data_IF_259286338965
#
_entry.id   IF_259286338965
#
_cell.length_a   1.000
_cell.length_b   1.000
_cell.length_c   1.000
_cell.angle_alpha   90.00
_cell.angle_beta   90.00
_cell.angle_gamma   90.00
#
_symmetry.space_group_name_H-M   'P 1'
#
loop_
_entity.id
_entity.type
_entity.pdbx_description
1 polymer ?
#
# COMPACT_ATOMS: atom_id res chain seq x y z
N UNK A 1 1.36 -13.38 6.28
CA UNK A 1 -0.26 -13.89 7.33
C UNK A 1 -0.86 -15.07 6.40
N UNK A 2 -1.09 -15.82 7.18
CA UNK A 2 -2.52 -17.34 6.56
C UNK A 2 -3.25 -16.58 6.14
N UNK A 3 -4.78 -17.49 5.47
CA UNK A 3 -5.70 -17.03 4.69
C UNK A 3 -6.63 -16.70 6.32
N UNK A 4 -6.86 -17.47 6.92
CA UNK A 4 -7.42 -18.14 8.51
C UNK A 4 -7.14 -16.84 9.49
N UNK A 5 -5.88 -16.45 9.63
CA UNK A 5 -5.01 -15.72 10.36
C UNK A 5 -5.95 -14.14 9.92
N UNK A 6 -5.85 -13.46 8.42
CA UNK A 6 -6.17 -12.51 7.86
C UNK A 6 -7.71 -12.38 8.19
N UNK A 7 -8.41 -13.52 7.79
CA UNK A 7 -9.73 -13.20 7.81
C UNK A 7 -10.18 -12.89 9.47
N UNK A 8 -10.09 -13.41 9.99
CA UNK A 8 -9.86 -13.12 12.08
C UNK A 8 -9.17 -11.77 11.99
N UNK A 9 -8.21 -11.22 11.67
CA UNK A 9 -8.08 -9.61 11.81
C UNK A 9 -8.86 -8.52 11.37
N UNK A 10 -9.44 -9.44 9.89
CA UNK A 10 -10.42 -8.41 9.43
C UNK A 10 -11.42 -8.36 10.30
N UNK A 11 -12.29 -9.53 11.02
CA UNK A 11 -13.52 -9.97 11.63
C UNK A 11 -13.35 -8.76 12.75
N UNK A 12 -11.81 -9.11 13.47
CA UNK A 12 -11.56 -8.36 14.55
C UNK A 12 -11.84 -6.82 14.24
N UNK A 13 -11.15 -5.51 13.12
CA UNK A 13 -10.77 -4.40 13.02
C UNK A 13 -12.87 -4.37 12.49
N UNK A 14 -13.73 -5.03 12.31
CA UNK A 14 -14.87 -4.98 12.49
C UNK A 14 -15.45 -5.04 13.20
N UNK A 15 -15.51 -5.69 14.43
CA UNK A 15 -15.71 -5.68 15.87
C UNK A 15 -15.21 -4.76 16.97
N UNK A 16 -14.26 -4.22 16.42
CA UNK A 16 -13.78 -2.68 17.35
C UNK A 16 -14.02 -1.67 16.61
N UNK A 17 -14.78 -1.87 15.70
CA UNK A 17 -15.84 -0.48 14.62
C UNK A 17 -14.99 0.03 13.72
N UNK A 18 -13.54 -0.49 13.39
CA UNK A 18 -12.50 0.10 12.49
C UNK A 18 -13.46 -0.13 10.93
N UNK A 19 -13.23 0.98 10.36
CA UNK A 19 -13.74 1.21 8.80
C UNK A 19 -12.22 1.51 7.58
N UNK A 20 -12.33 0.33 7.26
CA UNK A 20 -11.53 0.83 6.03
C UNK A 20 -11.54 1.39 4.97
N UNK A 21 -10.88 2.24 4.82
CA UNK A 21 -10.67 3.43 3.45
C UNK A 21 -9.58 3.49 2.62
N UNK A 22 -9.56 4.09 1.76
CA UNK A 22 -8.57 4.02 1.03
C UNK A 22 -7.24 5.22 1.08
N UNK A 23 -6.09 5.12 0.74
CA UNK A 23 -5.11 6.07 0.97
C UNK A 23 -5.46 7.60 -0.25
N UNK A 24 -6.47 7.48 -1.23
CA UNK A 24 -6.76 8.62 -1.57
C UNK A 24 -7.69 9.18 -0.81
N UNK A 25 -8.56 8.50 -0.02
CA UNK A 25 -9.72 8.91 0.75
C UNK A 25 -9.02 9.85 1.82
N UNK A 26 -8.08 8.91 2.22
CA UNK A 26 -7.39 9.99 3.88
C UNK A 26 -6.65 10.98 2.90
N UNK A 27 -6.00 11.52 1.69
CA UNK A 27 -5.44 12.29 0.83
C UNK A 27 -6.94 13.48 0.64
N UNK A 28 -7.71 13.14 0.13
CA UNK A 28 -9.27 14.04 0.02
C UNK A 28 -9.71 14.75 1.81
N UNK A 29 -9.83 13.67 2.48
CA UNK A 29 -9.76 14.19 3.98
C UNK A 29 -8.97 15.03 4.37
N UNK A 30 -7.58 15.02 4.27
CA UNK A 30 -6.82 16.14 4.23
C UNK A 30 -6.80 17.32 3.95
N UNK A 31 -7.28 17.42 2.74
CA UNK A 31 -7.90 18.27 1.75
C UNK A 31 -9.19 18.92 2.43
N UNK A 32 -9.74 18.24 3.34
CA UNK A 32 -11.34 18.28 3.33
C UNK A 32 -12.36 18.21 2.50
N UNK A 33 -12.33 17.26 1.39
CA UNK A 33 -13.37 16.48 0.45
C UNK A 33 -13.83 15.60 0.78
N UNK A 34 -13.65 14.82 1.99
CA UNK A 34 -13.87 13.66 2.45
C UNK A 34 -13.99 13.57 4.07
N UNK A 35 -14.93 13.21 4.84
CA UNK A 35 -15.26 13.08 6.19
C UNK A 35 -14.58 11.64 6.64
N UNK A 36 -13.85 11.70 7.21
CA UNK A 36 -13.02 10.01 7.78
C UNK A 36 -14.33 9.64 8.62
N UNK A 37 -14.64 8.34 8.70
CA UNK A 37 -15.26 8.09 9.51
C UNK A 37 -14.48 7.58 11.20
N UNK A 38 -15.11 7.68 11.79
CA UNK A 38 -14.22 7.51 13.99
C UNK A 38 -13.36 7.29 13.71
N UNK A 39 -13.09 5.22 13.13
CA UNK A 39 -11.81 4.48 13.21
C UNK A 39 -11.48 4.37 12.10
N UNK A 40 -10.95 5.18 11.21
CA UNK A 40 -10.47 4.73 9.92
C UNK A 40 -9.26 4.12 9.78
N UNK A 41 -9.04 2.90 8.98
CA UNK A 41 -7.97 1.92 8.76
C UNK A 41 -7.52 2.58 6.94
N UNK A 42 -6.12 2.34 7.07
CA UNK A 42 -6.03 1.49 5.62
C UNK A 42 -5.33 0.25 5.58
N UNK A 43 -6.05 -0.62 4.32
CA UNK A 43 -5.29 -1.89 4.35
C UNK A 43 -4.39 -1.74 2.91
N UNK A 44 -3.26 -1.76 3.35
CA UNK A 44 -2.12 -2.12 2.53
C UNK A 44 -1.28 -3.67 2.04
N UNK A 45 -0.80 -3.88 1.06
CA UNK A 45 -0.30 -4.99 0.73
C UNK A 45 0.84 -4.94 -0.40
N UNK A 46 2.44 -5.28 -0.05
CA UNK A 46 3.72 -4.85 -0.53
C UNK A 46 3.44 -6.29 -1.67
N UNK A 47 4.55 -5.86 -2.38
CA UNK A 47 5.11 -6.93 -3.35
C UNK A 47 4.22 -7.35 -4.94
N UNK A 48 3.33 -7.38 -4.59
CA UNK A 48 2.06 -7.35 -5.75
C UNK A 48 2.28 -9.16 -5.91
N UNK A 49 1.79 -9.96 -5.17
CA UNK A 49 2.19 -11.68 -5.59
C UNK A 49 0.64 -11.99 -5.57
N UNK A 50 0.92 -13.20 -6.57
CA UNK A 50 -0.60 -13.58 -7.04
C UNK A 50 -1.51 -13.62 -6.26
N UNK A 51 -1.49 -14.49 -4.88
CA UNK A 51 -1.77 -14.38 -3.91
C UNK A 51 -2.83 -13.06 -3.44
N UNK A 52 -2.62 -11.98 -3.69
CA UNK A 52 -3.16 -10.89 -3.50
C UNK A 52 -4.78 -10.94 -4.84
N UNK A 53 -4.26 -11.46 -5.95
CA UNK A 53 -5.39 -11.47 -7.08
C UNK A 53 -6.53 -12.79 -6.73
N UNK A 54 -5.61 -13.67 -6.17
CA UNK A 54 -6.41 -15.35 -5.77
C UNK A 54 -7.10 -15.26 -4.09
N UNK A 55 -6.02 -14.62 -3.20
CA UNK A 55 -7.05 -15.24 -2.00
C UNK A 55 -7.42 -13.35 -1.24
N UNK A 56 -6.23 -12.74 -1.75
CA UNK A 56 -7.10 -11.52 -0.93
C UNK A 56 -8.15 -10.53 -1.45
N UNK A 57 -7.98 -10.51 -2.76
CA UNK A 57 -9.07 -9.69 -3.56
C UNK A 57 -10.37 -10.31 -3.35
N UNK A 58 -11.02 -11.75 -3.33
CA UNK A 58 -12.06 -12.11 -3.08
C UNK A 58 -12.37 -12.14 -1.17
N UNK A 59 -11.69 -12.12 -0.94
CA UNK A 59 -12.08 -11.91 1.04
C UNK A 59 -11.89 -10.36 0.68
N UNK A 60 -11.76 -9.22 0.51
CA UNK A 60 -12.22 -7.93 0.54
C UNK A 60 -13.35 -7.70 -0.27
N UNK A 61 -13.76 -8.11 -1.39
CA UNK A 61 -15.14 -7.84 -1.85
C UNK A 61 -16.38 -8.81 -1.21
N UNK A 62 -16.26 -9.84 -0.57
CA UNK A 62 -17.19 -10.77 0.49
C UNK A 62 -17.27 -9.42 1.42
N UNK A 63 -16.89 -8.58 2.42
CA UNK A 63 -16.86 -7.61 2.90
C UNK A 63 -17.06 -6.49 2.74
N UNK A 64 -16.83 -6.05 0.88
CA UNK A 64 -17.14 -5.03 1.16
C UNK A 64 -16.07 -4.07 0.99
N UNK A 65 -14.83 -4.52 1.41
CA UNK A 65 -13.48 -3.49 1.73
C UNK A 65 -12.84 -3.05 0.75
N UNK A 66 -11.80 -2.16 0.86
CA UNK A 66 -11.07 -1.86 -0.10
C UNK A 66 -9.93 -2.23 0.24
N UNK A 67 -8.49 -2.19 -0.50
CA UNK A 67 -7.03 -1.84 -0.28
C UNK A 67 -6.19 -1.47 -0.95
N UNK A 68 -4.85 -1.10 -1.10
CA UNK A 68 -3.65 -0.93 -2.26
C UNK A 68 -3.05 -1.83 -2.09
N UNK A 69 -2.75 -1.92 -3.19
CA UNK A 69 -1.42 -3.36 -3.16
C UNK A 69 -0.43 -1.74 -4.19
N UNK A 70 0.71 -2.56 -3.29
CA UNK A 70 1.94 -1.77 -4.26
C UNK A 70 2.72 -2.82 -4.78
N UNK A 71 3.02 -3.00 -6.14
CA UNK A 71 3.14 -3.36 -7.28
C UNK A 71 4.44 -2.80 -7.38
N UNK A 72 5.83 -4.30 -7.20
CA UNK A 72 6.74 -4.03 -7.72
C UNK A 72 6.92 -4.40 -9.38
N UNK A 73 6.78 -3.20 -10.46
CA UNK A 73 6.66 -3.26 -12.03
C UNK A 73 7.38 -4.12 -12.62
N UNK A 74 8.74 -4.51 -12.47
CA UNK A 74 9.85 -5.60 -13.19
C UNK A 74 9.39 -6.90 -12.73
N UNK A 75 8.55 -6.96 -11.58
CA UNK A 75 7.85 -8.73 -10.94
C UNK A 75 6.68 -8.85 -11.76
N UNK A 76 6.36 -7.91 -12.30
CA UNK A 76 4.93 -8.21 -13.78
C UNK A 76 4.71 -8.86 -14.55
N UNK A 77 4.13 -10.23 -14.23
CA UNK A 77 3.91 -11.49 -15.51
C UNK A 77 5.18 -12.28 -14.53
N UNK A 78 5.67 -12.27 -13.86
CA UNK A 78 6.55 -13.43 -13.55
C UNK A 78 6.30 -14.52 -12.61
N UNK A 79 6.55 -15.61 -12.52
CA UNK A 79 5.61 -16.70 -11.58
C UNK A 79 5.59 -16.44 -10.04
N UNK A 80 4.57 -16.38 -9.40
CA UNK A 80 3.99 -15.72 -8.61
C UNK A 80 3.93 -14.83 -8.48
N UNK A 81 3.63 -13.54 -9.02
CA UNK A 81 2.99 -12.39 -8.93
C UNK A 81 2.00 -11.89 -10.07
N UNK A 82 1.71 -11.22 -9.75
CA UNK A 82 0.28 -10.40 -10.60
C UNK A 82 0.63 -10.04 -12.10
N UNK A 83 -0.02 -10.70 -13.12
CA UNK A 83 -0.23 -10.07 -13.95
C UNK A 83 -0.72 -8.69 -14.60
N UNK A 84 -0.71 -8.52 -15.81
CA UNK A 84 -0.77 -6.93 -16.23
C UNK A 84 -2.60 -7.27 -16.45
N UNK A 85 -3.30 -7.75 -16.68
CA UNK A 85 -4.35 -8.24 -17.05
C UNK A 85 -4.97 -8.26 -15.52
N UNK A 86 -4.48 -9.08 -14.61
CA UNK A 86 -5.04 -9.11 -13.09
C UNK A 86 -4.83 -7.59 -12.30
N UNK A 87 -3.72 -6.95 -12.60
CA UNK A 87 -3.38 -5.75 -12.10
C UNK A 87 -4.77 -4.69 -12.49
N UNK A 88 -5.51 -4.88 -13.56
CA UNK A 88 -6.36 -3.72 -14.32
C UNK A 88 -7.73 -4.95 -13.65
N UNK A 89 -8.21 -5.61 -13.49
CA UNK A 89 -9.08 -6.17 -13.00
C UNK A 89 -9.17 -5.94 -11.34
N UNK A 90 -8.27 -6.04 -10.52
CA UNK A 90 -8.56 -5.53 -9.18
C UNK A 90 -8.52 -3.73 -9.45
N UNK A 91 -7.73 -3.41 -10.04
CA UNK A 91 -8.12 -1.35 -10.22
C UNK A 91 -9.83 -1.49 -10.74
N UNK A 92 -10.18 -2.15 -11.17
CA UNK A 92 -11.86 -2.16 -11.93
C UNK A 92 -12.68 -2.51 -11.04
N UNK A 93 -12.12 -3.37 -10.02
CA UNK A 93 -13.14 -4.17 -8.96
C UNK A 93 -13.01 -3.03 -7.74
N UNK A 94 -11.91 -2.28 -7.69
CA UNK A 94 -12.41 -0.68 -7.02
C UNK A 94 -10.87 -1.02 -5.86
N UNK A 95 -9.99 -1.90 -5.98
CA UNK A 95 -8.58 -2.09 -5.61
C UNK A 95 -7.71 -0.77 -5.91
N UNK A 96 -6.93 0.18 -5.12
CA UNK A 96 -5.98 0.78 -5.54
C UNK A 96 -4.81 0.21 -5.59
N UNK A 97 -4.20 0.69 -6.84
CA UNK A 97 -3.20 0.43 -7.20
C UNK A 97 -1.85 1.02 -7.18
N UNK A 98 -0.72 0.80 -6.27
CA UNK A 98 0.46 1.70 -5.88
C UNK A 98 1.69 1.22 -6.48
N UNK A 99 2.75 2.01 -6.14
CA UNK A 99 4.45 1.53 -7.10
C UNK A 99 4.76 0.60 -5.82
N UNK A 100 5.27 0.04 -5.79
CA UNK A 100 6.64 -0.39 -5.01
C UNK A 100 7.96 -0.28 -5.87
N UNK A 101 8.87 0.95 -6.31
CA UNK A 101 9.47 0.84 -7.74
C UNK A 101 9.56 -0.39 -8.56
N UNK A 102 10.82 -0.12 -9.09
CA UNK A 102 10.95 -0.85 -10.06
C UNK A 102 11.36 -2.05 -10.38
N UNK A 103 12.51 -1.93 -9.18
CA UNK A 103 13.52 -3.68 -8.75
C UNK A 103 13.21 -3.97 -7.32
N UNK A 104 12.69 -3.07 -6.41
CA UNK A 104 12.44 -3.26 -5.08
C UNK A 104 13.99 -3.32 -4.38
N UNK A 105 14.66 -2.10 -5.04
CA UNK A 105 16.08 -1.94 -4.46
C UNK A 105 15.49 -1.13 -3.28
N UNK A 106 16.78 -0.98 -2.11
CA UNK A 106 16.55 -0.44 -1.13
C UNK A 106 17.39 1.53 -1.74
N UNK A 107 16.87 2.53 -1.23
CA UNK A 107 17.01 3.59 -2.02
C UNK A 107 17.78 4.35 -1.42
N UNK A 108 18.50 3.98 -0.45
CA UNK A 108 18.94 4.84 0.57
C UNK A 108 20.97 4.62 0.42
N UNK A 109 20.69 3.73 -0.54
CA UNK A 109 22.33 3.19 -0.94
C UNK A 109 22.42 4.10 -2.37
N UNK A 110 21.46 4.63 -3.03
CA UNK A 110 21.52 4.73 -4.68
C UNK A 110 21.60 6.29 -4.79
N UNK A 111 22.46 6.88 -5.98
CA UNK A 111 22.65 8.00 -6.16
C UNK A 111 20.91 8.76 -6.85
N UNK A 112 21.25 9.99 -6.99
CA UNK A 112 19.86 10.74 -7.62
C UNK A 112 19.42 10.09 -9.00
N UNK A 113 19.93 10.13 -9.61
CA UNK A 113 19.79 9.12 -11.13
C UNK A 113 18.89 8.26 -10.78
N UNK A 114 19.60 6.89 -10.52
CA UNK A 114 18.92 5.73 -9.92
C UNK A 114 17.58 5.96 -9.14
N UNK A 115 16.99 6.58 -8.25
CA UNK A 115 16.22 7.08 -7.35
C UNK A 115 15.32 7.65 -8.24
N UNK A 116 15.60 8.08 -8.67
CA UNK A 116 14.46 8.80 -9.89
C UNK A 116 14.07 8.13 -10.65
N UNK A 117 14.76 7.16 -11.30
CA UNK A 117 14.49 5.96 -12.67
C UNK A 117 13.54 5.22 -11.67
N UNK A 118 13.93 4.70 -10.72
CA UNK A 118 12.83 3.53 -9.99
C UNK A 118 12.08 3.96 -9.12
N UNK A 119 11.38 5.37 -8.81
CA UNK A 119 10.32 6.00 -8.45
C UNK A 119 9.55 6.23 -10.04
N UNK A 120 10.35 6.99 -10.80
CA UNK A 120 9.83 7.59 -12.20
C UNK A 120 8.65 6.68 -12.87
N UNK A 121 10.11 5.92 -13.21
CA UNK A 121 9.69 4.70 -14.26
C UNK A 121 8.09 3.43 -13.58
N UNK A 122 8.87 2.93 -12.95
CA UNK A 122 7.51 2.33 -12.11
C UNK A 122 6.05 2.90 -12.45
N UNK A 123 6.16 4.28 -11.62
CA UNK A 123 4.68 4.53 -12.26
C UNK A 123 4.48 4.73 -13.68
N UNK A 124 5.59 5.19 -14.50
CA UNK A 124 5.04 5.63 -16.15
C UNK A 124 4.62 4.16 -16.65
N UNK A 125 5.69 3.01 -15.96
CA UNK A 125 5.46 1.75 -16.56
C UNK A 125 4.04 1.46 -16.45
N UNK A 126 3.65 1.41 -15.19
CA UNK A 126 1.79 1.08 -14.59
C UNK A 126 0.67 2.28 -15.29
N UNK A 127 1.21 3.65 -15.50
CA UNK A 127 0.39 3.80 -15.93
C UNK A 127 0.46 3.48 -17.59
N UNK A 128 1.25 3.73 -18.43
CA UNK A 128 1.25 3.02 -19.78
C UNK A 128 0.52 1.75 -20.28
N UNK A 129 0.93 0.74 -18.92
CA UNK A 129 -0.17 0.12 -19.41
C UNK A 129 -2.00 -0.58 -18.54
N UNK A 130 -2.09 0.57 -18.49
CA UNK A 130 -3.90 1.17 -18.25
C UNK A 130 -3.93 1.13 -17.00
N UNK A 131 -3.19 1.01 -15.84
CA UNK A 131 -3.61 1.29 -14.21
C UNK A 131 -3.63 2.82 -13.93
N UNK A 132 -4.58 3.24 -14.20
CA UNK A 132 -5.46 4.66 -14.02
C UNK A 132 -5.06 5.25 -12.73
N UNK A 133 -3.92 6.56 -13.03
CA UNK A 133 -3.62 7.24 -11.44
C UNK A 133 -3.00 6.58 -10.24
N UNK A 134 -1.53 6.37 -10.65
CA UNK A 134 -0.48 5.81 -9.55
C UNK A 134 -0.28 6.85 -8.80
N UNK A 135 -1.21 6.78 -7.84
CA UNK A 135 -1.19 7.90 -6.65
C UNK A 135 0.11 7.74 -5.75
N UNK A 136 0.81 6.36 -5.16
CA UNK A 136 1.14 6.08 -3.87
C UNK A 136 2.16 5.52 -4.09
N UNK A 137 3.55 5.37 -3.22
CA UNK A 137 4.75 4.22 -3.79
C UNK A 137 4.70 3.89 -1.90
N UNK A 138 5.03 2.37 -1.94
CA UNK A 138 5.86 1.99 -0.88
C UNK A 138 7.18 1.61 -0.88
N UNK A 139 7.77 2.71 -0.30
CA UNK A 139 9.63 2.33 -0.44
C UNK A 139 9.31 0.49 0.38
N UNK A 140 10.51 0.77 -0.52
CA UNK A 140 10.77 -0.67 -0.40
C UNK A 140 12.04 -1.23 1.26
N UNK A 141 11.39 -2.10 1.44
CA UNK A 141 11.96 -2.31 3.23
C UNK A 141 11.28 -0.93 4.13
N UNK A 142 10.93 -0.42 3.61
CA UNK A 142 10.11 1.08 4.36
C UNK A 142 11.46 2.06 4.21
N UNK A 143 12.22 2.09 3.61
CA UNK A 143 13.79 2.82 4.02
C UNK A 143 13.75 3.49 2.53
N UNK A 144 14.27 4.79 2.95
CA UNK A 144 14.33 6.22 2.38
C UNK A 144 14.94 7.14 2.47
N UNK A 145 15.72 8.11 1.88
CA UNK A 145 16.32 8.81 2.11
C UNK A 145 15.64 10.31 1.71
N UNK A 146 16.15 11.43 1.63
CA UNK A 146 15.93 12.97 1.57
C UNK A 146 15.64 13.37 -0.20
N UNK A 147 16.51 12.10 -0.80
CA UNK A 147 16.63 12.36 -2.54
C UNK A 147 15.08 11.62 -2.78
N UNK A 148 14.98 10.88 -2.05
CA UNK A 148 13.88 9.73 -2.88
C UNK A 148 12.42 10.59 -2.17
N UNK A 149 12.55 10.89 -1.30
CA UNK A 149 10.85 11.95 -0.97
C UNK A 149 10.82 13.43 -1.99
N UNK A 150 12.37 13.84 -2.00
CA UNK A 150 11.94 15.02 -3.38
C UNK A 150 11.85 14.14 -4.71
N UNK A 151 12.09 13.18 -4.90
CA UNK A 151 11.94 12.86 -6.17
C UNK A 151 10.16 12.15 -6.08
N UNK A 152 10.06 11.81 -5.07
CA UNK A 152 8.32 11.57 -5.32
C UNK A 152 7.32 12.97 -5.67
N UNK A 153 8.10 13.83 -4.70
CA UNK A 153 7.22 14.99 -5.07
C UNK A 153 7.57 15.70 -6.53
N UNK A 154 8.69 15.48 -7.03
CA UNK A 154 9.11 16.06 -8.26
C UNK A 154 7.75 14.83 -9.42
N UNK A 155 7.63 14.12 -8.76
CA UNK A 155 7.13 12.84 -10.08
C UNK A 155 5.00 12.80 -9.71
N UNK A 156 5.19 13.59 -9.16
CA UNK A 156 3.59 13.80 -8.91
C UNK A 156 2.40 12.57 -8.56
N UNK A 157 3.60 11.61 -7.56
CA UNK A 157 2.72 11.48 -6.36
C UNK A 157 2.02 12.22 -5.12
N UNK A 158 1.00 11.72 -4.79
CA UNK A 158 0.30 12.25 -3.70
C UNK A 158 0.73 12.20 -2.54
N UNK A 159 2.30 10.63 -2.25
CA UNK A 159 2.12 10.54 -0.82
C UNK A 159 3.11 9.14 -1.54
N UNK A 160 3.62 8.27 0.10
CA UNK A 160 4.35 7.44 0.24
C UNK A 160 4.25 7.05 1.35
N UNK A 161 4.23 5.54 1.69
CA UNK A 161 3.95 4.61 3.25
C UNK A 161 5.35 4.17 3.58
N UNK A 162 5.71 4.18 4.48
CA UNK A 162 6.99 3.86 5.32
C UNK A 162 7.37 2.92 5.63
N UNK A 163 8.14 2.07 6.47
CA UNK A 163 8.34 0.61 7.39
C UNK A 163 8.00 1.37 8.65
N UNK A 164 8.56 2.67 9.27
CA UNK A 164 7.83 2.66 10.56
C UNK A 164 6.75 3.03 10.96
N UNK A 165 6.81 2.31 12.18
CA UNK A 165 5.68 1.65 12.94
C UNK A 165 4.93 3.01 13.94
N UNK A 166 3.44 3.37 13.46
CA UNK A 166 2.59 4.59 14.06
C UNK A 166 1.56 4.35 13.44
N UNK A 167 1.02 5.88 13.59
CA UNK A 167 -0.54 6.49 13.14
C UNK A 167 -0.22 7.93 12.66
N UNK A 168 -1.29 8.06 11.66
CA UNK A 168 -1.48 9.25 11.07
C UNK A 168 -2.22 10.45 11.36
N UNK A 169 -1.50 11.22 11.77
CA UNK A 169 -2.37 12.81 12.02
C UNK A 169 -3.00 13.35 10.63
N UNK A 170 -3.12 13.60 10.71
CA UNK A 170 -3.72 15.24 9.58
C UNK A 170 -2.20 16.16 8.97
N UNK A 171 -1.13 16.37 9.90
CA UNK A 171 -0.10 17.16 10.01
C UNK A 171 0.81 15.99 9.71
N UNK A 172 0.90 14.27 9.72
CA UNK A 172 1.98 14.03 8.81
C UNK A 172 2.13 14.36 7.63
N UNK A 173 3.43 14.07 7.32
CA UNK A 173 4.33 14.48 6.07
C UNK A 173 3.20 13.33 5.02
N UNK A 174 2.86 13.59 4.09
CA UNK A 174 2.49 12.49 3.16
C UNK A 174 2.99 11.69 2.34
N UNK A 175 4.37 11.99 2.62
CA UNK A 175 5.68 10.97 1.66
C UNK A 175 5.80 10.14 2.78
N UNK A 176 5.64 10.50 4.30
CA UNK A 176 6.35 9.99 5.33
C UNK A 176 5.26 9.40 6.09
N UNK A 177 4.40 8.66 5.77
CA UNK A 177 3.09 7.79 6.20
C UNK A 177 3.41 6.61 6.84
N UNK A 178 3.28 6.29 8.23
CA UNK A 178 3.37 5.60 9.19
C UNK A 178 2.91 4.16 9.03
N UNK A 179 2.69 2.98 8.97
CA UNK A 179 2.32 1.86 9.00
C UNK A 179 2.44 0.76 10.38
N UNK A 180 1.33 0.24 10.67
CA UNK A 180 1.35 -0.83 11.81
C UNK A 180 1.83 -2.39 10.79
N UNK A 181 2.77 -2.72 10.71
CA UNK A 181 3.46 -3.91 9.67
C UNK A 181 3.03 -4.90 10.88
N UNK A 182 2.07 -5.91 9.82
CA UNK A 182 1.69 -7.53 10.39
C UNK A 182 2.08 -8.37 9.93
N UNK A 183 3.19 -9.02 10.38
CA UNK A 183 4.39 -10.11 10.35
C UNK A 183 3.10 -11.53 9.95
N UNK A 184 3.88 -12.81 9.63
CA UNK A 184 2.83 -13.62 10.07
C UNK A 184 3.06 -14.24 11.66
N UNK A 185 2.28 -13.88 11.98
CA UNK A 185 2.12 -14.27 13.64
C UNK A 185 2.79 -15.38 14.43
N UNK A 186 3.46 -15.05 15.51
CA UNK A 186 3.97 -15.73 16.07
C UNK A 186 2.89 -16.35 17.11
N UNK A 187 2.02 -15.14 17.35
CA UNK A 187 1.12 -15.43 18.65
C UNK A 187 -0.55 -15.43 18.19
N UNK A 188 -0.75 -15.91 17.05
CA UNK A 188 -2.07 -15.73 16.07
C UNK A 188 -2.82 -14.02 16.37
N UNK A 189 -4.32 -13.92 16.98
CA UNK A 189 -4.87 -12.45 17.02
C UNK A 189 -4.15 -11.71 17.78
N UNK A 190 -3.86 -12.30 19.07
CA UNK A 190 -3.10 -11.89 20.48
C UNK A 190 -1.88 -10.98 19.48
N UNK A 191 -1.38 -11.47 19.26
CA UNK A 191 -0.08 -10.09 18.26
C UNK A 191 -0.24 -9.02 17.62
N UNK A 192 -1.79 -9.58 16.66
CA UNK A 192 -2.42 -8.26 16.00
C UNK A 192 -2.65 -7.22 16.82
N UNK A 193 -3.76 -7.92 17.54
CA UNK A 193 -4.08 -6.56 18.81
C UNK A 193 -3.01 -5.84 19.03
N UNK A 194 -1.95 -6.32 19.80
CA UNK A 194 -1.01 -5.43 20.62
C UNK A 194 -0.30 -4.78 19.96
N UNK A 195 -0.02 -5.01 18.38
CA UNK A 195 0.28 -4.00 16.98
C UNK A 195 -0.27 -2.60 16.99
N UNK A 196 -1.96 -3.05 17.19
CA UNK A 196 -2.91 -1.74 16.99
C UNK A 196 -2.80 -1.18 18.47
N UNK A 197 -2.21 -1.52 19.43
CA UNK A 197 -2.23 -0.77 20.81
C UNK A 197 -0.95 0.19 20.90
N UNK A 198 0.04 0.00 20.21
CA UNK A 198 0.94 0.81 19.59
C UNK A 198 0.66 1.88 18.77
#
# INVERSE_FOLDING_TARGET
>A
VTTADFKQQLDYLAEQGYQPISLLDFMKAKKGKFTLPEKPVVLTFDDGYIDNYTVLLPILEERQLKGTVFMVTNAIGQDGYLSWGQLREMQARGMEIGSHTANHLPLDGMNQAQIEDEIKLSKLILEWNGIHTVYFLSYPNGIYNVTAVKALADSEYLGAVTGHAGYNAFATDTYLLQRVNIPRPHFGLLEFKLRLLK
#
